data_IF_053044533531
#
_entry.id   IF_053044533531
#
_cell.length_a   1.000
_cell.length_b   1.000
_cell.length_c   1.000
_cell.angle_alpha   90.00
_cell.angle_beta   90.00
_cell.angle_gamma   90.00
#
_symmetry.space_group_name_H-M   'P 1'
#
loop_
_entity.id
_entity.type
_entity.pdbx_description
1 polymer ?
#
# COMPACT_ATOMS: atom_id res chain seq x y z
N UNK A 1 15.78 72.41 -7.76
CA UNK A 1 16.27 71.31 -7.29
C UNK A 1 15.07 70.04 -8.31
N UNK A 2 15.80 69.46 -9.19
CA UNK A 2 14.64 68.80 -9.88
C UNK A 2 15.24 67.12 -9.60
N UNK A 3 14.09 66.47 -8.70
CA UNK A 3 13.89 65.56 -8.89
C UNK A 3 13.39 64.35 -9.77
N UNK A 4 14.61 63.40 -10.11
CA UNK A 4 14.67 62.36 -11.31
C UNK A 4 13.42 61.16 -10.68
N UNK A 5 13.00 60.71 -11.80
CA UNK A 5 12.05 59.76 -11.72
C UNK A 5 12.81 58.71 -12.88
N UNK A 6 12.66 57.26 -11.91
CA UNK A 6 13.34 56.16 -12.33
C UNK A 6 12.15 55.33 -13.12
N UNK A 7 11.47 54.59 -14.03
CA UNK A 7 11.31 53.95 -14.81
C UNK A 7 11.60 52.75 -14.45
N UNK A 8 10.87 51.63 -14.04
CA UNK A 8 11.01 50.33 -13.80
C UNK A 8 10.50 49.92 -15.23
N UNK A 9 11.07 49.05 -16.25
CA UNK A 9 10.59 48.21 -16.83
C UNK A 9 10.12 46.77 -16.50
N UNK A 10 9.31 46.26 -16.49
CA UNK A 10 8.55 45.17 -16.25
C UNK A 10 8.31 44.61 -17.53
N UNK A 11 9.55 43.24 -17.47
CA UNK A 11 9.68 42.28 -19.05
C UNK A 11 8.69 41.16 -18.52
N UNK A 12 7.06 41.68 -19.14
CA UNK A 12 6.44 40.34 -19.48
C UNK A 12 6.94 38.85 -20.03
N UNK A 13 7.48 37.90 -19.03
CA UNK A 13 7.41 36.41 -19.65
C UNK A 13 6.29 35.74 -19.85
N UNK A 14 6.13 35.52 -21.00
CA UNK A 14 5.08 34.65 -21.84
C UNK A 14 4.94 32.89 -20.66
N UNK A 15 3.70 33.52 -20.23
CA UNK A 15 3.18 32.24 -19.54
C UNK A 15 3.50 30.69 -20.33
N UNK A 16 3.73 30.12 -20.66
CA UNK A 16 3.89 28.80 -21.16
C UNK A 16 2.46 28.18 -20.40
N UNK A 17 1.85 28.27 -21.79
CA UNK A 17 0.26 27.36 -21.25
C UNK A 17 0.70 25.70 -21.22
N UNK A 18 0.88 25.57 -19.69
CA UNK A 18 1.06 24.17 -19.66
C UNK A 18 0.01 23.35 -20.55
N UNK A 19 0.14 22.32 -21.38
CA UNK A 19 -0.74 21.80 -21.86
C UNK A 19 -0.95 20.49 -21.17
N UNK A 20 -2.68 20.66 -21.08
CA UNK A 20 -3.51 19.73 -20.29
C UNK A 20 -2.93 18.05 -20.46
N UNK A 21 -3.15 17.64 -19.43
CA UNK A 21 -2.75 15.80 -19.85
C UNK A 21 -3.76 15.60 -20.95
N UNK A 22 -3.52 14.48 -21.99
CA UNK A 22 -4.27 14.09 -22.61
C UNK A 22 -5.40 13.39 -21.40
N UNK A 23 -6.45 13.81 -22.10
CA UNK A 23 -7.89 12.71 -21.18
C UNK A 23 -7.75 11.71 -21.73
N UNK A 24 -7.34 10.51 -20.83
CA UNK A 24 -7.03 9.11 -20.97
C UNK A 24 -7.67 8.43 -20.23
N UNK A 25 -9.20 8.93 -20.10
CA UNK A 25 -10.74 8.50 -19.74
C UNK A 25 -10.85 8.35 -18.30
N UNK A 26 -9.99 8.26 -17.22
CA UNK A 26 -9.94 7.48 -15.95
C UNK A 26 -10.50 8.75 -15.22
N UNK A 27 -11.93 8.48 -14.39
CA UNK A 27 -12.75 9.10 -13.62
C UNK A 27 -12.68 9.21 -12.24
N UNK A 28 -12.38 10.20 -11.35
CA UNK A 28 -11.90 9.70 -10.15
C UNK A 28 -13.87 9.04 -9.73
N UNK A 29 -13.11 7.62 -8.75
CA UNK A 29 -14.51 7.30 -8.19
C UNK A 29 -14.39 7.18 -6.87
N UNK A 30 -13.17 7.01 -6.27
CA UNK A 30 -13.23 7.29 -5.06
C UNK A 30 -12.23 7.51 -4.72
N UNK A 31 -11.73 8.51 -3.33
CA UNK A 31 -10.92 9.20 -2.57
C UNK A 31 -10.91 9.52 -1.26
N UNK A 32 -9.54 9.58 -0.25
CA UNK A 32 -9.36 10.07 0.95
C UNK A 32 -8.32 10.42 0.94
N UNK A 33 -8.96 11.99 1.09
CA UNK A 33 -7.68 13.05 1.24
C UNK A 33 -7.09 13.50 2.71
N UNK A 34 -7.88 12.67 3.32
CA UNK A 34 -7.37 12.46 4.79
C UNK A 34 -7.57 13.88 5.81
N UNK A 35 -8.15 14.51 5.26
CA UNK A 35 -8.58 16.09 5.85
C UNK A 35 -9.19 16.31 6.75
N UNK A 36 -10.30 15.00 7.27
CA UNK A 36 -10.84 15.28 8.86
C UNK A 36 -10.36 14.58 10.13
N UNK A 37 -10.12 15.28 10.93
CA UNK A 37 -9.34 15.64 12.04
C UNK A 37 -9.56 13.69 12.84
N UNK A 38 -10.13 12.99 12.01
CA UNK A 38 -10.37 12.08 12.57
C UNK A 38 -10.49 10.78 11.05
N UNK A 39 -9.84 9.50 11.78
CA UNK A 39 -10.21 8.61 10.17
C UNK A 39 -11.03 8.33 10.09
N UNK A 40 -11.72 8.36 8.72
CA UNK A 40 -13.43 8.08 8.47
C UNK A 40 -13.60 6.08 8.28
N UNK A 41 -14.40 5.85 9.43
CA UNK A 41 -14.59 5.07 9.82
C UNK A 41 -16.17 4.69 8.50
N UNK A 42 -16.09 5.26 7.59
CA UNK A 42 -17.03 4.55 6.53
C UNK A 42 -16.43 4.30 5.69
N UNK A 43 -15.18 4.27 5.30
CA UNK A 43 -13.83 4.39 4.40
C UNK A 43 -13.18 3.45 4.96
N UNK A 44 -12.76 3.17 6.48
CA UNK A 44 -11.33 2.78 6.48
C UNK A 44 -11.65 1.47 7.88
N UNK A 45 -11.54 0.41 7.77
CA UNK A 45 -11.42 -0.34 8.87
C UNK A 45 -10.24 -0.79 9.49
N UNK A 46 -9.95 -0.88 10.90
CA UNK A 46 -8.84 -1.13 11.50
C UNK A 46 -8.73 -3.44 11.63
N UNK A 47 -7.73 -3.45 11.27
CA UNK A 47 -7.46 -5.25 11.50
C UNK A 47 -6.64 -5.52 12.89
N UNK A 48 -7.11 -5.54 13.84
CA UNK A 48 -6.17 -5.93 15.16
C UNK A 48 -6.07 -7.42 15.55
N UNK A 49 -5.04 -7.85 15.81
CA UNK A 49 -4.10 -8.82 16.04
C UNK A 49 -2.26 -8.25 16.03
N UNK A 50 -1.89 -9.80 16.64
CA UNK A 50 -0.52 -10.28 16.53
C UNK A 50 -0.15 -11.30 15.65
N UNK A 51 -0.57 -11.71 15.04
CA UNK A 51 -0.27 -13.08 14.05
C UNK A 51 0.52 -13.52 13.73
N UNK A 52 0.98 -12.23 13.58
CA UNK A 52 2.40 -12.51 12.30
C UNK A 52 2.44 -12.52 10.89
N UNK A 53 0.54 -12.34 10.63
CA UNK A 53 0.50 -12.17 8.66
C UNK A 53 0.76 -13.72 8.28
N UNK A 54 0.87 -14.63 8.53
CA UNK A 54 1.23 -15.61 7.97
C UNK A 54 3.31 -15.68 7.67
N UNK A 55 4.00 -14.54 7.65
CA UNK A 55 5.08 -13.71 7.43
C UNK A 55 6.46 -13.76 8.63
N UNK A 56 5.79 -13.98 9.70
CA UNK A 56 6.43 -14.17 11.08
C UNK A 56 6.76 -12.65 11.55
N UNK A 57 5.59 -11.47 10.94
CA UNK A 57 5.62 -10.22 11.37
C UNK A 57 6.13 -9.97 13.11
N UNK A 58 6.46 -9.22 13.28
CA UNK A 58 6.60 -8.91 15.20
C UNK A 58 5.68 -8.09 15.29
N UNK A 59 4.72 -7.28 14.83
CA UNK A 59 4.09 -6.60 15.86
C UNK A 59 2.89 -7.02 16.17
N UNK A 60 2.03 -5.87 17.04
CA UNK A 60 0.71 -6.34 17.47
C UNK A 60 0.15 -5.22 16.09
N UNK A 61 -1.01 -5.31 15.24
CA UNK A 61 -1.84 -4.07 14.74
C UNK A 61 -3.04 -4.06 15.91
N UNK A 62 -3.40 -2.76 16.47
CA UNK A 62 -3.91 -1.86 17.04
C UNK A 62 -4.42 -0.90 16.46
N UNK A 63 -5.93 -0.56 17.00
CA UNK A 63 -6.84 0.69 16.63
C UNK A 63 -6.68 1.73 17.53
N UNK A 64 -5.47 1.63 18.09
CA UNK A 64 -5.19 3.16 19.32
C UNK A 64 -4.42 4.19 18.72
N UNK A 65 -5.11 5.46 18.71
CA UNK A 65 -4.67 6.59 18.20
C UNK A 65 -3.40 6.83 17.99
N UNK A 66 -2.36 5.78 19.06
CA UNK A 66 -0.89 6.05 19.13
C UNK A 66 -0.11 5.31 17.55
N UNK A 67 -0.96 4.56 17.23
CA UNK A 67 -0.44 3.83 15.96
C UNK A 67 -1.34 4.29 15.19
N UNK A 68 -2.30 4.83 14.53
CA UNK A 68 -2.90 4.99 13.51
C UNK A 68 -3.78 6.66 14.13
N UNK A 69 -4.03 7.76 12.92
CA UNK A 69 -4.23 8.75 13.53
C UNK A 69 -4.38 9.72 12.21
N UNK A 70 -5.12 11.14 12.18
CA UNK A 70 -4.74 11.78 11.34
C UNK A 70 -4.06 13.31 11.84
N UNK A 71 -3.01 13.42 11.22
CA UNK A 71 -1.83 14.71 11.32
C UNK A 71 -1.34 15.70 10.53
N UNK A 72 -2.42 16.65 10.49
CA UNK A 72 -1.91 17.74 9.11
C UNK A 72 -2.53 17.55 8.07
N UNK A 73 -3.78 17.04 8.11
CA UNK A 73 -4.24 16.32 6.90
C UNK A 73 -3.64 15.01 6.11
N UNK A 74 -3.03 14.02 6.83
CA UNK A 74 -2.49 13.09 6.85
C UNK A 74 -2.64 12.01 7.33
N UNK A 75 -3.07 10.58 6.91
CA UNK A 75 -3.09 9.51 7.72
C UNK A 75 -1.70 8.82 7.89
N UNK A 76 -1.46 8.95 8.97
CA UNK A 76 0.04 8.84 10.00
C UNK A 76 -0.15 6.89 10.25
N UNK A 77 0.53 6.07 9.74
CA UNK A 77 0.35 4.76 10.22
C UNK A 77 2.14 4.79 11.22
N UNK A 78 1.86 4.71 12.50
CA UNK A 78 2.75 4.56 13.81
C UNK A 78 3.47 3.07 14.06
N UNK A 79 4.74 2.73 13.68
CA UNK A 79 5.08 1.42 14.61
C UNK A 79 5.72 1.88 15.99
N UNK A 80 5.73 1.29 16.79
CA UNK A 80 6.58 1.38 17.90
C UNK A 80 7.20 0.46 18.94
N UNK A 81 8.56 0.61 19.18
CA UNK A 81 8.93 -0.77 20.05
C UNK A 81 8.15 -0.88 21.75
N UNK A 82 7.40 -1.55 21.86
CA UNK A 82 6.98 -1.49 23.02
C UNK A 82 5.62 -2.54 23.44
N UNK A 83 6.00 -2.96 24.43
CA UNK A 83 5.23 -4.37 24.60
C UNK A 83 3.92 -4.55 24.35
N UNK A 84 3.58 -5.05 23.75
CA UNK A 84 1.91 -5.17 23.19
C UNK A 84 0.79 -6.22 23.27
N UNK A 85 0.25 -6.63 24.38
CA UNK A 85 -1.01 -7.51 24.00
C UNK A 85 -1.98 -7.31 23.12
N UNK A 86 -2.60 -8.97 22.40
CA UNK A 86 -3.43 -8.38 21.98
C UNK A 86 -4.08 -10.22 21.33
N UNK A 87 -5.49 -9.89 20.74
CA UNK A 87 -5.51 -11.40 20.02
C UNK A 87 -4.19 -11.95 18.91
N UNK A 88 -3.93 -13.13 19.06
CA UNK A 88 -3.40 -14.34 18.61
C UNK A 88 -3.72 -14.37 17.15
N UNK A 89 -4.96 -14.02 16.80
CA UNK A 89 -5.15 -14.11 15.24
C UNK A 89 -6.30 -13.02 14.76
N UNK A 90 -6.16 -12.91 13.46
CA UNK A 90 -6.87 -12.22 12.68
C UNK A 90 -8.58 -12.70 13.28
N UNK A 91 -9.78 -11.44 12.73
CA UNK A 91 -10.98 -11.59 13.44
C UNK A 91 -11.55 -13.21 12.30
N UNK A 92 -11.48 -12.52 11.33
CA UNK A 92 -11.87 -14.03 10.02
C UNK A 92 -11.37 -15.60 10.36
N UNK A 93 -10.12 -15.37 11.82
CA UNK A 93 -9.38 -16.66 11.75
C UNK A 93 -10.19 -17.36 13.15
N UNK A 94 -10.42 -16.12 14.02
CA UNK A 94 -10.92 -16.70 15.30
C UNK A 94 -12.15 -17.78 15.05
N UNK A 95 -13.15 -17.51 14.49
CA UNK A 95 -14.43 -18.35 14.36
C UNK A 95 -14.40 -19.40 14.25
N UNK A 96 -13.04 -20.24 13.34
CA UNK A 96 -12.90 -21.59 13.11
C UNK A 96 -11.62 -22.34 13.84
N UNK A 97 -11.28 -21.33 15.13
CA UNK A 97 -9.87 -21.48 15.87
C UNK A 97 -10.57 -22.38 17.39
N UNK A 98 -9.95 -23.61 17.74
CA UNK A 98 -10.25 -23.91 19.29
C UNK A 98 -9.83 -22.78 19.83
N UNK A 99 -9.11 -21.73 20.18
CA UNK A 99 -9.41 -20.40 21.09
C UNK A 99 -9.32 -19.44 20.46
N UNK A 100 -10.36 -18.91 20.32
CA UNK A 100 -10.97 -17.63 19.51
C UNK A 100 -10.56 -16.64 20.33
N UNK A 101 -10.61 -16.92 21.58
CA UNK A 101 -9.70 -15.66 22.43
C UNK A 101 -8.39 -15.67 23.33
N UNK A 102 -7.59 -16.12 22.48
CA UNK A 102 -6.45 -16.84 22.72
C UNK A 102 -5.40 -15.07 22.20
N UNK A 103 -4.39 -14.60 23.17
CA UNK A 103 -4.39 -13.53 23.09
C UNK A 103 -2.44 -13.96 22.98
N UNK A 104 -1.65 -13.29 22.37
CA UNK A 104 -0.30 -13.15 22.49
C UNK A 104 0.22 -11.43 22.85
N UNK A 105 1.34 -11.90 23.16
CA UNK A 105 2.64 -10.43 23.49
C UNK A 105 3.36 -10.34 22.40
N UNK A 106 3.64 -9.38 21.96
CA UNK A 106 4.73 -8.63 20.63
C UNK A 106 5.76 -7.43 21.41
N UNK A 107 6.53 -7.55 20.87
CA UNK A 107 7.37 -6.43 21.33
C UNK A 107 7.30 -4.52 20.53
N UNK A 108 6.64 -5.06 19.40
CA UNK A 108 6.04 -3.90 18.55
C UNK A 108 4.15 -3.43 18.45
N UNK A 109 4.08 -2.40 18.86
CA UNK A 109 2.92 -2.38 17.92
C UNK A 109 2.62 -1.55 16.70
N UNK A 110 2.43 -1.90 15.87
CA UNK A 110 1.35 -1.04 14.14
C UNK A 110 0.36 -0.91 14.03
N UNK A 111 -0.13 -0.39 13.14
CA UNK A 111 -1.84 -0.56 12.52
C UNK A 111 -1.54 -0.77 11.17
N UNK A 112 -2.95 -1.54 10.72
CA UNK A 112 -3.16 -1.66 9.32
C UNK A 112 -5.12 -1.57 9.22
N UNK A 113 -4.83 -0.67 8.31
CA UNK A 113 -6.21 -0.39 7.40
C UNK A 113 -6.62 -0.71 6.84
N UNK A 114 -7.77 -1.40 6.33
CA UNK A 114 -8.76 -1.71 5.23
C UNK A 114 -9.87 -1.42 4.77
N UNK A 115 -9.99 -1.40 3.43
CA UNK A 115 -11.64 -0.98 2.58
C UNK A 115 -12.03 -2.03 2.96
N UNK A 116 -12.06 -3.52 3.31
CA UNK A 116 -13.13 -4.59 3.33
C UNK A 116 -14.21 -4.33 3.93
N UNK A 117 -14.75 -4.70 2.48
CA UNK A 117 -16.74 -4.65 3.50
C UNK A 117 -16.96 -3.05 3.46
N UNK A 118 -16.33 -2.14 2.48
CA UNK A 118 -16.50 -0.56 2.35
C UNK A 118 -16.36 0.03 1.23
N UNK A 119 -14.90 -0.68 0.52
CA UNK A 119 -15.10 -0.45 -1.15
C UNK A 119 -14.08 -1.40 -1.40
N UNK A 120 -14.36 -2.00 -2.64
CA UNK A 120 -13.69 -2.38 -3.94
C UNK A 120 -14.17 -2.11 -5.09
N UNK A 121 -12.77 -2.87 -5.55
CA UNK A 121 -12.44 -2.22 -6.80
C UNK A 121 -12.26 -3.24 -7.79
N UNK A 122 -13.07 -3.45 -9.31
CA UNK A 122 -12.38 -4.49 -10.32
C UNK A 122 -12.33 -3.45 -11.20
N UNK A 123 -10.98 -3.27 -11.68
CA UNK A 123 -9.84 -2.49 -12.62
C UNK A 123 -9.61 -1.30 -12.16
N UNK A 124 -9.34 -0.64 -12.31
CA UNK A 124 -9.16 1.22 -11.92
C UNK A 124 -7.32 1.57 -11.96
N UNK A 125 -7.37 2.46 -11.96
CA UNK A 125 -5.92 3.27 -11.57
C UNK A 125 -6.33 3.02 -9.99
N UNK A 126 -5.16 2.68 -9.10
CA UNK A 126 -5.34 3.16 -7.58
C UNK A 126 -3.59 3.70 -7.49
N UNK A 127 -3.87 4.93 -6.73
CA UNK A 127 -2.84 5.51 -6.77
C UNK A 127 -2.62 6.21 -5.17
N UNK A 128 -1.64 5.99 -4.40
CA UNK A 128 -1.68 6.36 -2.91
C UNK A 128 -0.45 7.24 -2.75
N UNK A 129 -0.41 8.64 -1.83
CA UNK A 129 0.50 9.44 -2.37
C UNK A 129 1.38 8.81 -0.89
N UNK A 130 2.47 8.57 -0.57
CA UNK A 130 3.09 8.24 0.53
C UNK A 130 4.55 8.25 0.63
N UNK A 131 4.75 8.78 1.96
CA UNK A 131 5.79 8.97 2.73
C UNK A 131 6.40 7.60 3.67
N UNK A 132 7.57 6.80 3.28
CA UNK A 132 7.68 5.97 3.87
C UNK A 132 8.93 5.42 5.05
N UNK A 133 8.76 5.23 5.73
CA UNK A 133 9.67 4.51 7.26
C UNK A 133 11.40 3.74 6.59
N UNK A 134 12.21 4.05 7.17
CA UNK A 134 13.41 3.97 7.21
C UNK A 134 14.07 3.16 8.43
N UNK A 135 14.53 1.83 8.49
CA UNK A 135 15.31 1.35 9.57
C UNK A 135 15.49 -0.02 9.29
N UNK A 136 16.19 -1.06 9.64
CA UNK A 136 16.11 -2.34 9.79
C UNK A 136 14.97 -2.68 10.45
N UNK A 137 14.08 -3.59 9.45
CA UNK A 137 12.92 -4.69 10.09
C UNK A 137 11.80 -3.79 9.40
N UNK A 138 11.76 -2.67 9.05
CA UNK A 138 10.63 -1.59 8.20
C UNK A 138 10.06 -2.65 7.58
N UNK A 139 8.73 -2.54 6.90
CA UNK A 139 8.12 -2.85 6.23
C UNK A 139 6.97 -2.73 5.63
N UNK A 140 6.61 -1.40 5.14
CA UNK A 140 5.30 -0.58 4.60
C UNK A 140 4.94 -1.49 3.16
N UNK A 141 3.63 -1.48 3.46
CA UNK A 141 3.04 -1.77 2.78
C UNK A 141 1.65 -1.03 1.74
N UNK A 142 1.07 -1.20 0.50
CA UNK A 142 0.29 -0.93 -0.18
C UNK A 142 0.11 -1.92 -1.18
N UNK A 143 -1.28 -2.15 -0.72
CA UNK A 143 -1.56 -3.62 -1.41
C UNK A 143 -3.24 -4.19 -1.47
N UNK A 144 -3.80 -5.14 -2.31
CA UNK A 144 -5.03 -5.36 -2.28
C UNK A 144 -5.47 -6.88 -2.24
N UNK A 145 -6.50 -6.96 -1.88
CA UNK A 145 -6.90 -8.26 -1.43
C UNK A 145 -8.42 -8.49 -2.39
N UNK A 146 -8.60 -9.47 -2.54
CA UNK A 146 -9.78 -10.15 -2.85
C UNK A 146 -11.09 -9.66 -2.33
N UNK A 147 -12.10 -9.47 -2.49
CA UNK A 147 -13.32 -9.48 -1.56
C UNK A 147 -13.36 -10.67 -1.32
N UNK A 148 -13.82 -11.27 -2.30
CA UNK A 148 -14.43 -12.81 -1.62
C UNK A 148 -13.21 -13.83 -2.25
N UNK A 149 -13.41 -15.05 -2.05
CA UNK A 149 -12.26 -16.00 -2.11
C UNK A 149 -12.99 -16.83 -3.36
N UNK A 150 -13.63 -16.33 -4.55
CA UNK A 150 -14.00 -17.02 -5.92
C UNK A 150 -13.24 -18.10 -6.22
N UNK A 151 -11.94 -18.18 -6.33
CA UNK A 151 -11.25 -19.00 -6.46
C UNK A 151 -10.55 -20.03 -5.72
N UNK A 152 -11.01 -19.95 -4.27
CA UNK A 152 -10.45 -20.10 -3.12
C UNK A 152 -9.45 -19.59 -2.49
N UNK A 153 -9.38 -20.63 -1.38
CA UNK A 153 -7.77 -19.43 -0.60
C UNK A 153 -7.06 -18.90 -1.25
N UNK A 154 -6.56 -17.96 -0.09
CA UNK A 154 -5.25 -17.70 -0.42
C UNK A 154 -4.33 -18.30 -1.13
N UNK A 155 -3.29 -18.18 -2.41
CA UNK A 155 -3.27 -17.43 -3.49
C UNK A 155 -4.09 -17.78 -4.29
N UNK A 156 -4.73 -18.33 -3.90
CA UNK A 156 -6.10 -18.78 -5.34
C UNK A 156 -6.81 -17.72 -6.03
N UNK A 157 -7.03 -16.92 -5.15
CA UNK A 157 -8.00 -15.24 -5.46
C UNK A 157 -7.27 -14.64 -5.50
N UNK A 158 -5.97 -14.74 -5.64
CA UNK A 158 -5.02 -13.41 -6.09
C UNK A 158 -4.73 -12.31 -5.04
N UNK A 159 -3.87 -11.37 -4.80
CA UNK A 159 -3.56 -10.51 -4.17
C UNK A 159 -2.52 -9.86 -5.33
N UNK A 160 -2.50 -8.05 -4.93
CA UNK A 160 -2.05 -7.13 -5.82
C UNK A 160 -1.21 -6.52 -4.89
N UNK A 161 0.02 -6.29 -4.79
CA UNK A 161 0.99 -5.79 -4.15
C UNK A 161 1.29 -4.17 -5.16
N UNK A 162 0.97 -3.38 -4.83
CA UNK A 162 1.16 -1.95 -5.47
C UNK A 162 2.21 -1.51 -4.91
N UNK A 163 2.63 -1.73 -3.38
CA UNK A 163 4.29 -1.62 -3.00
C UNK A 163 4.19 -2.15 -1.76
N UNK A 164 5.96 -2.85 -2.14
CA UNK A 164 6.52 -3.14 -0.61
C UNK A 164 7.75 -2.87 -0.67
N UNK A 165 8.26 -2.36 0.26
CA UNK A 165 9.55 -1.60 0.74
C UNK A 165 9.88 -2.53 2.15
N UNK A 166 11.30 -2.88 2.10
CA UNK A 166 11.74 -3.44 3.22
C UNK A 166 13.68 -2.60 3.55
N UNK A 167 13.35 -2.12 4.67
CA UNK A 167 15.19 -2.17 5.38
C UNK A 167 15.16 -0.39 4.59
N UNK A 168 14.16 0.21 4.37
CA UNK A 168 14.72 1.86 3.37
C UNK A 168 15.43 2.04 4.36
N UNK A 169 16.67 2.66 3.45
CA UNK A 169 17.70 3.36 4.15
C UNK A 169 18.82 2.59 4.72
N UNK A 170 18.84 1.14 4.78
CA UNK A 170 20.13 0.67 6.11
C UNK A 170 21.09 -0.12 4.86
N UNK A 171 22.16 0.40 5.46
CA UNK A 171 23.30 -0.03 4.60
C UNK A 171 23.17 -1.14 4.14
N UNK A 172 23.87 -1.24 2.99
CA UNK A 172 23.46 -2.63 2.12
C UNK A 172 24.77 -2.47 0.93
N UNK A 173 26.22 -3.48 0.98
CA UNK A 173 27.00 -3.25 0.84
C UNK A 173 26.83 -3.96 -0.92
N UNK A 174 26.03 -4.63 -1.19
CA UNK A 174 25.29 -4.96 -2.56
C UNK A 174 24.22 -4.17 -3.15
N UNK A 175 23.72 -3.52 -2.38
CA UNK A 175 23.05 -2.03 -3.30
C UNK A 175 23.54 -0.97 -4.07
N UNK A 176 22.55 -0.74 -5.13
CA UNK A 176 23.50 0.85 -6.01
C UNK A 176 23.16 1.82 -4.72
N UNK A 177 24.23 2.63 -4.30
CA UNK A 177 24.53 3.82 -3.34
C UNK A 177 24.81 3.41 -2.23
N UNK A 178 25.09 1.80 -2.01
CA UNK A 178 25.23 1.10 -0.71
C UNK A 178 24.51 1.28 0.44
N UNK A 179 22.97 1.71 -0.27
CA UNK A 179 22.01 1.93 1.04
C UNK A 179 20.46 1.40 0.11
N UNK A 180 20.05 0.16 0.86
CA UNK A 180 18.62 -0.33 0.73
C UNK A 180 17.52 0.90 0.16
N UNK A 181 17.28 0.64 -1.04
CA UNK A 181 16.47 1.77 -1.37
C UNK A 181 15.53 0.89 -2.48
N UNK A 182 15.17 0.05 -2.13
CA UNK A 182 14.18 -1.24 -3.70
C UNK A 182 12.89 -0.96 -3.49
N UNK A 183 11.79 -0.96 -4.10
CA UNK A 183 10.46 -0.51 -4.15
C UNK A 183 10.41 -2.25 -5.04
N UNK A 184 9.01 -2.60 -4.75
CA UNK A 184 8.31 -3.81 -5.52
C UNK A 184 7.29 -3.80 -5.67
N UNK A 185 6.63 -4.40 -6.72
CA UNK A 185 5.35 -4.44 -7.00
C UNK A 185 5.41 -6.07 -7.11
N UNK A 186 4.22 -6.85 -6.74
CA UNK A 186 4.11 -8.15 -6.88
C UNK A 186 2.39 -8.98 -7.28
N UNK A 187 2.20 -10.01 -7.71
CA UNK A 187 1.39 -10.30 -7.74
C UNK A 187 1.66 -11.95 -7.33
N UNK A 188 1.01 -12.50 -6.51
CA UNK A 188 0.41 -13.50 -5.96
C UNK A 188 -1.21 -14.28 -6.29
N UNK A 189 -0.71 -15.78 -6.99
CA UNK A 189 -1.73 -16.51 -7.80
C UNK A 189 -1.21 -17.44 -7.60
N UNK A 190 -2.17 -18.48 -7.88
CA UNK A 190 -2.21 -20.25 -8.47
C UNK A 190 -2.91 -21.00 -7.45
N UNK A 191 -2.77 -21.68 -6.90
CA UNK A 191 -3.34 -22.12 -5.78
C UNK A 191 -3.20 -22.51 -4.50
N UNK A 192 -3.71 -22.65 -3.44
CA UNK A 192 -3.24 -22.90 -1.73
C UNK A 192 -2.13 -23.49 -1.65
N UNK A 193 -1.34 -23.49 -0.49
CA UNK A 193 -0.30 -23.65 -0.95
C UNK A 193 -0.04 -25.19 -0.95
N UNK A 194 1.06 -25.77 -1.20
CA UNK A 194 2.61 -25.55 -1.73
C UNK A 194 2.49 -24.84 -3.48
N UNK A 195 1.14 -24.55 -3.66
CA UNK A 195 0.59 -24.48 -5.22
C UNK A 195 1.33 -22.68 -5.46
N UNK A 196 0.79 -22.07 -5.05
CA UNK A 196 0.59 -21.11 -4.94
C UNK A 196 2.37 -20.38 -5.39
N UNK A 197 2.04 -19.23 -6.60
CA UNK A 197 2.92 -19.07 -7.47
C UNK A 197 2.94 -16.80 -7.14
N UNK A 198 3.85 -16.31 -7.43
CA UNK A 198 4.21 -15.03 -7.30
C UNK A 198 4.83 -14.93 -8.69
N UNK A 199 4.74 -13.20 -9.25
CA UNK A 199 5.31 -12.68 -10.26
C UNK A 199 5.44 -10.95 -9.90
N UNK A 200 6.69 -10.57 -10.19
CA UNK A 200 6.62 -9.13 -9.05
C UNK A 200 8.04 -8.74 -9.99
N UNK A 201 8.26 -7.41 -9.45
CA UNK A 201 9.12 -6.87 -10.22
C UNK A 201 9.96 -5.80 -9.07
N UNK A 202 11.35 -6.00 -8.58
CA UNK A 202 11.91 -5.46 -7.80
C UNK A 202 12.72 -3.93 -8.38
N UNK A 203 12.52 -2.87 -8.33
CA UNK A 203 13.72 -1.57 -8.74
C UNK A 203 14.22 -0.49 -7.63
N UNK A 204 15.69 -0.79 -8.24
CA UNK A 204 16.07 0.34 -7.27
C UNK A 204 15.08 2.05 -7.71
N UNK A 205 14.77 2.61 -6.52
CA UNK A 205 14.17 3.80 -6.49
C UNK A 205 15.06 4.91 -5.49
N UNK A 206 15.77 5.13 -5.71
CA UNK A 206 17.00 6.66 -4.46
C UNK A 206 15.99 7.35 -4.41
N UNK A 207 15.04 7.60 -5.10
CA UNK A 207 14.35 9.00 -4.64
C UNK A 207 13.52 8.45 -2.90
N UNK A 208 12.75 7.48 -3.31
CA UNK A 208 12.25 7.13 -1.43
C UNK A 208 13.24 7.70 -0.20
N UNK A 209 14.24 7.56 -0.64
CA UNK A 209 15.18 8.06 0.66
C UNK A 209 15.32 10.03 0.46
N UNK A 210 14.67 10.35 0.01
CA UNK A 210 14.93 12.03 0.11
C UNK A 210 14.16 12.83 0.91
N UNK A 211 13.17 12.18 1.88
CA UNK A 211 12.08 12.09 2.99
C UNK A 211 10.89 13.04 2.38
N UNK A 212 10.63 13.06 1.15
CA UNK A 212 9.58 13.54 0.31
C UNK A 212 8.45 12.44 0.58
N UNK A 213 7.38 12.82 -0.02
CA UNK A 213 6.39 12.10 -0.65
C UNK A 213 5.91 11.52 -2.29
N UNK A 214 5.86 10.51 -2.61
CA UNK A 214 6.40 9.54 -3.80
C UNK A 214 4.67 8.84 -3.84
N UNK A 215 4.24 9.02 -5.03
CA UNK A 215 2.98 8.48 -5.69
C UNK A 215 3.28 7.23 -5.84
N UNK A 216 2.86 5.98 -5.59
CA UNK A 216 2.64 4.79 -5.83
C UNK A 216 1.46 4.39 -6.34
N UNK A 217 1.26 3.62 -7.33
CA UNK A 217 0.15 2.90 -7.91
C UNK A 217 0.21 1.97 -8.80
N UNK A 218 -0.65 1.13 -9.29
CA UNK A 218 -1.04 0.40 -10.49
C UNK A 218 -2.43 1.44 -11.26
N UNK A 219 -2.22 0.82 -12.73
CA UNK A 219 -3.06 0.79 -13.77
C UNK A 219 -3.65 -0.96 -13.69
N UNK A 220 -4.31 -1.25 -13.38
CA UNK A 220 -5.72 -2.15 -13.52
C UNK A 220 -6.80 -2.33 -14.72
N UNK A 221 -6.04 -3.41 -15.52
CA UNK A 221 -6.84 -3.37 -16.74
C UNK A 221 -7.30 -4.85 -16.58
N UNK A 222 -8.04 -5.49 -17.74
CA UNK A 222 -8.51 -6.73 -18.48
C UNK A 222 -7.25 -7.09 -18.67
N UNK A 223 -6.68 -8.20 -17.85
CA UNK A 223 -5.46 -9.20 -18.24
C UNK A 223 -4.24 -7.81 -18.29
N UNK A 224 -4.15 -6.54 -17.99
CA UNK A 224 -3.16 -6.37 -17.50
C UNK A 224 -2.72 -5.20 -16.63
N UNK A 225 -1.44 -5.21 -15.73
CA UNK A 225 -1.57 -4.78 -14.43
C UNK A 225 -0.18 -4.17 -14.92
N UNK A 226 -0.07 -2.41 -14.61
CA UNK A 226 1.27 -1.64 -15.01
C UNK A 226 1.36 -0.85 -13.36
N UNK A 227 2.51 -0.97 -13.12
CA UNK A 227 2.96 -0.69 -11.72
C UNK A 227 3.73 0.91 -11.94
N UNK A 228 3.63 2.11 -11.03
CA UNK A 228 3.97 3.30 -11.49
C UNK A 228 4.56 3.72 -10.47
N UNK A 229 5.61 4.40 -10.61
CA UNK A 229 5.79 5.51 -9.19
C UNK A 229 5.99 6.86 -9.91
N UNK A 230 5.70 8.02 -8.98
CA UNK A 230 5.64 9.18 -8.96
C UNK A 230 5.27 9.05 -11.51
N UNK A 231 3.57 8.71 -11.58
CA UNK A 231 3.66 8.62 -12.35
C UNK A 231 4.44 7.85 -14.03
N UNK A 232 5.63 7.19 -13.18
CA UNK A 232 6.72 6.90 -13.98
C UNK A 232 6.36 5.04 -14.09
N UNK A 233 6.23 4.33 -15.37
CA UNK A 233 5.96 2.82 -15.13
C UNK A 233 7.41 2.60 -14.70
N UNK A 234 7.07 1.09 -13.78
CA UNK A 234 8.69 0.65 -13.55
C UNK A 234 8.46 -1.32 -14.35
N UNK A 235 6.95 -1.44 -14.03
CA UNK A 235 6.57 -2.95 -14.38
C UNK A 235 5.42 -3.08 -14.55
N UNK A 236 4.98 -3.96 -15.76
CA UNK A 236 3.81 -4.58 -16.26
C UNK A 236 3.80 -5.81 -15.98
N UNK A 237 2.75 -6.62 -15.98
CA UNK A 237 2.37 -8.30 -15.97
C UNK A 237 0.90 -8.35 -17.08
N UNK A 238 1.06 -9.34 -17.88
CA UNK A 238 0.15 -9.43 -18.56
C UNK A 238 -0.64 -11.09 -18.26
N UNK A 239 -2.04 -11.26 -18.79
CA UNK A 239 -2.77 -12.31 -18.67
C UNK A 239 -1.74 -14.06 -18.57
N UNK A 240 -0.79 -14.04 -19.51
CA UNK A 240 -0.08 -15.13 -20.10
C UNK A 240 0.83 -15.13 -18.93
N UNK A 241 0.88 -14.00 -17.82
CA UNK A 241 1.94 -15.04 -16.65
C UNK A 241 1.26 -15.11 -15.48
N UNK A 242 0.00 -15.21 -15.49
CA UNK A 242 -0.72 -15.52 -13.77
C UNK A 242 -1.91 -16.30 -14.49
N UNK A 243 -1.86 -17.29 -13.31
CA UNK A 243 -3.07 -18.11 -13.26
C UNK A 243 -3.86 -18.47 -12.00
N UNK A 244 -5.07 -19.41 -12.03
CA UNK A 244 -5.62 -19.79 -10.74
C UNK A 244 -5.58 -21.71 -11.09
N UNK A 245 -5.05 -22.42 -9.81
CA UNK A 245 -6.25 -23.90 -9.83
C UNK A 245 -7.59 -24.13 -10.05
N UNK A 246 -8.34 -22.95 -9.92
CA UNK A 246 -9.73 -22.97 -9.77
C UNK A 246 -10.73 -22.54 -11.32
N UNK A 247 -9.48 -21.92 -12.18
CA UNK A 247 -10.30 -21.31 -13.43
C UNK A 247 -9.35 -21.38 -14.46
N UNK A 248 -9.79 -21.65 -15.82
CA UNK A 248 -9.15 -21.41 -17.11
C UNK A 248 -9.48 -19.82 -18.02
N UNK A 249 -10.19 -19.35 -17.00
CA UNK A 249 -10.73 -17.97 -17.42
C UNK A 249 -9.35 -17.46 -17.86
N UNK A 250 -9.19 -16.42 -19.03
CA UNK A 250 -8.33 -15.26 -19.10
C UNK A 250 -8.29 -14.36 -18.10
N UNK A 251 -7.09 -13.88 -17.16
CA UNK A 251 -7.43 -12.85 -16.28
C UNK A 251 -7.24 -12.77 -14.57
N UNK A 252 -8.20 -14.38 -14.50
CA UNK A 252 -8.19 -14.96 -13.57
C UNK A 252 -7.10 -15.49 -12.29
N UNK A 253 -7.10 -15.01 -11.30
CA UNK A 253 -7.76 -14.23 -10.25
C UNK A 253 -8.09 -12.67 -10.59
N UNK A 254 -7.21 -12.31 -11.20
CA UNK A 254 -7.35 -10.43 -11.01
C UNK A 254 -8.65 -9.77 -11.89
N UNK A 255 -9.69 -10.78 -11.84
CA UNK A 255 -10.71 -10.21 -12.82
C UNK A 255 -12.19 -9.90 -11.43
N UNK A 256 -11.60 -10.30 -10.40
CA UNK A 256 -12.74 -9.79 -9.58
C UNK A 256 -12.54 -8.50 -8.37
N UNK A 257 -13.18 -8.14 -7.37
CA UNK A 257 -13.28 -7.06 -6.62
C UNK A 257 -11.81 -7.48 -5.64
N UNK A 258 -11.46 -6.07 -5.69
CA UNK A 258 -10.38 -6.10 -4.55
C UNK A 258 -10.59 -4.88 -3.67
N UNK A 259 -9.88 -5.00 -2.37
CA UNK A 259 -9.65 -4.29 -1.65
C UNK A 259 -8.25 -3.80 -1.21
N UNK A 260 -7.97 -2.22 -0.65
CA UNK A 260 -6.89 -1.88 -0.36
C UNK A 260 -6.64 -2.22 1.22
N UNK A 261 -5.60 -2.30 1.08
CA UNK A 261 -5.18 -2.37 2.52
C UNK A 261 -3.58 -1.68 2.53
N UNK A 262 -3.56 -0.68 4.15
CA UNK A 262 -2.10 -0.06 4.29
C UNK A 262 -1.88 -0.39 5.64
N UNK A 263 -0.84 -1.12 5.80
CA UNK A 263 0.19 -0.76 6.95
C UNK A 263 1.47 -0.85 7.12
N UNK A 264 1.72 -1.06 7.67
CA UNK A 264 3.55 -0.78 8.36
C UNK A 264 3.95 -2.03 9.16
N UNK A 265 4.15 -2.54 8.55
CA UNK A 265 5.13 -4.18 9.15
C UNK A 265 6.29 -4.31 10.31
N UNK A 266 6.62 -4.95 11.05
CA UNK A 266 7.97 -4.78 11.51
C UNK A 266 8.25 -5.97 11.88
N UNK A 267 9.39 -6.29 10.88
CA UNK A 267 10.01 -8.03 10.91
C UNK A 267 9.17 -8.78 9.82
N UNK A 268 9.65 -10.20 9.93
CA UNK A 268 9.29 -11.50 9.27
C UNK A 268 9.94 -11.88 8.15
N UNK A 269 9.77 -12.56 7.20
CA UNK A 269 10.90 -13.25 7.09
C UNK A 269 11.76 -12.75 5.84
N UNK A 270 11.00 -11.61 5.46
CA UNK A 270 11.78 -10.66 4.08
C UNK A 270 12.80 -9.84 5.05
N UNK A 271 11.91 -8.77 5.63
CA UNK A 271 12.49 -7.65 5.92
C UNK A 271 14.16 -8.28 6.54
N UNK A 272 14.05 -9.62 7.68
CA UNK A 272 15.08 -10.31 8.51
C UNK A 272 15.86 -11.01 7.75
N UNK A 273 15.56 -10.97 6.84
CA UNK A 273 16.81 -11.75 5.60
C UNK A 273 17.63 -10.79 4.99
N UNK A 274 17.20 -9.78 4.85
CA UNK A 274 17.98 -8.51 3.74
C UNK A 274 18.37 -7.92 5.04
N UNK A 275 19.27 -6.57 4.15
CA UNK A 275 20.03 -5.54 5.00
C UNK A 275 21.12 -6.26 6.55
N UNK A 276 20.78 -5.73 7.63
CA UNK A 276 21.65 -6.30 8.57
C UNK A 276 21.05 -7.58 9.13
N UNK A 277 20.23 -7.62 8.84
CA UNK A 277 19.46 -9.27 9.68
C UNK A 277 18.65 -8.64 10.71
N UNK A 278 17.52 -9.65 11.09
CA UNK A 278 16.73 -9.00 12.21
C UNK A 278 15.80 -8.08 12.09
N UNK A 279 15.39 -7.55 12.90
CA UNK A 279 14.94 -6.20 13.73
C UNK A 279 15.73 -5.60 14.75
N UNK A 280 16.25 -3.90 14.29
CA UNK A 280 16.34 -3.33 14.93
C UNK A 280 15.60 -2.61 16.46
N UNK A 281 15.78 -2.31 17.42
CA UNK A 281 14.54 -1.56 18.53
C UNK A 281 15.10 -0.17 18.55
N UNK A 282 15.95 0.29 17.56
CA UNK A 282 16.32 2.14 17.21
C UNK A 282 15.65 2.69 16.88
N UNK A 283 15.38 3.87 16.62
CA UNK A 283 14.83 5.07 15.97
C UNK A 283 12.94 5.02 15.56
N UNK A 284 12.44 3.92 16.83
CA UNK A 284 11.36 4.15 16.98
C UNK A 284 10.73 5.63 17.43
N UNK A 285 9.69 6.12 17.60
CA UNK A 285 8.42 5.60 16.27
C UNK A 285 8.97 5.69 14.60
N UNK A 286 8.32 4.60 13.88
CA UNK A 286 8.95 4.36 12.78
C UNK A 286 7.42 4.80 12.39
N UNK A 287 7.17 6.07 11.15
CA UNK A 287 6.25 6.61 10.36
C UNK A 287 5.86 5.73 9.12
N UNK A 288 5.03 5.70 8.35
CA UNK A 288 4.04 5.63 7.68
C UNK A 288 3.49 6.50 7.28
N UNK A 289 3.90 7.78 6.42
CA UNK A 289 2.62 9.01 6.24
C UNK A 289 2.17 8.71 4.88
N UNK A 290 0.79 9.01 5.02
CA UNK A 290 -0.04 8.75 3.40
C UNK A 290 -0.71 10.45 3.54
N UNK A 291 -0.63 10.70 2.41
CA UNK A 291 -1.11 12.35 2.05
C UNK A 291 -2.42 12.05 1.29
N UNK A 292 -2.69 11.07 0.57
CA UNK A 292 -3.70 10.78 0.18
C UNK A 292 -3.95 9.49 -0.59
N UNK A 293 -5.28 8.90 -0.64
CA UNK A 293 -5.86 7.77 -1.85
C UNK A 293 -6.71 7.89 -2.77
N UNK A 294 -6.33 7.59 -3.94
CA UNK A 294 -7.23 8.14 -5.18
C UNK A 294 -7.49 7.26 -5.66
N UNK A 295 -8.69 6.61 -6.75
CA UNK A 295 -8.85 5.26 -6.89
C UNK A 295 -9.91 5.96 -8.21
N UNK A 296 -9.29 5.49 -9.36
CA UNK A 296 -10.17 5.67 -10.71
C UNK A 296 -10.51 4.52 -11.62
N UNK A 297 -11.77 5.24 -11.87
CA UNK A 297 -12.07 3.92 -12.78
C UNK A 297 -12.58 4.71 -14.25
N UNK A 298 -12.08 4.04 -15.93
CA UNK A 298 -12.84 4.49 -16.76
C UNK A 298 -14.14 3.52 -16.85
N UNK A 299 -15.58 3.92 -17.30
CA UNK A 299 -16.65 3.52 -17.84
C UNK A 299 -16.59 2.25 -18.89
N UNK A 300 -15.34 2.23 -19.58
CA UNK A 300 -15.24 1.36 -20.99
C UNK A 300 -15.03 -0.11 -20.06
N UNK A 301 -14.50 0.08 -18.80
CA UNK A 301 -13.44 -1.13 -18.32
C UNK A 301 -14.39 -1.98 -17.10
N UNK A 302 -16.15 -1.71 -17.14
CA UNK A 302 -16.75 -2.20 -16.66
C UNK A 302 -16.99 -2.14 -15.00
N UNK A 303 -17.20 -0.57 -14.45
CA UNK A 303 -16.79 -0.57 -13.55
C UNK A 303 -17.91 -0.80 -12.26
N UNK A 304 -17.18 -0.92 -11.12
CA UNK A 304 -17.72 -1.73 -10.28
C UNK A 304 -19.05 -0.64 -9.41
N UNK A 305 -19.96 -0.02 -9.41
CA UNK A 305 -20.75 1.14 -9.19
C UNK A 305 -20.65 1.54 -7.71
N UNK A 306 -20.59 2.36 -7.09
CA UNK A 306 -20.05 2.63 -5.82
C UNK A 306 -21.19 1.93 -4.91
N UNK A 307 -20.72 1.51 -3.84
CA UNK A 307 -22.25 0.72 -3.12
C UNK A 307 -22.64 2.23 -2.59
N UNK A 308 -24.56 2.08 -2.74
CA UNK A 308 -24.90 2.89 -2.39
C UNK A 308 -25.30 2.92 -1.28
N UNK A 309 -24.48 4.51 -0.24
CA UNK A 309 -24.63 4.81 1.21
C UNK A 309 -26.29 4.71 1.56
N UNK A 310 -27.11 4.03 2.35
CA UNK A 310 -28.14 3.61 2.99
C UNK A 310 -28.54 4.91 3.75
N UNK A 311 -29.00 5.48 3.94
CA UNK A 311 -29.15 6.62 5.06
C UNK A 311 -29.33 6.50 6.35
#
# INVERSE_FOLDING_TARGET
MKRLILLAAFLAYPYSARSAPADDGWQLVWADEFEAPRIDRAKWRFETDCWGGGNDERQCYTKSGRNAGIEQGKLVITARFERTTGPALPEHLRAGSAMPEAETTRQFSSAKLTTRGRAAWRYGKVEVRARLPQGQGTWPAIWMMPSDEAYGRWAASGEIDILEAVNLGVSCAKCPGGRENTIRGTLHFGGPSPKNASKGEEVPFPDVLDGGFHTYGIAWEPGKITWQVDGRTYATRVASEWWTTASGVPGAPFDREFYLILNLAIGGGLPEARGLGGVRNDGYPKRMEIDWVHVWQRPALGATAPAKGGN
#
